data_IF_497260549855
#
_entry.id   IF_497260549855
#
_cell.length_a   1.000
_cell.length_b   1.000
_cell.length_c   1.000
_cell.angle_alpha   90.00
_cell.angle_beta   90.00
_cell.angle_gamma   90.00
#
_symmetry.space_group_name_H-M   'P 1'
#
loop_
_entity.id
_entity.type
_entity.pdbx_description
1 polymer ?
#
# COMPACT_ATOMS: atom_id res chain seq x y z
N UNK A 1 11.97 47.14 55.85
CA UNK A 1 10.95 46.89 55.42
C UNK A 1 10.84 45.54 54.10
N UNK A 2 11.34 44.80 54.46
CA UNK A 2 10.78 43.67 53.26
C UNK A 2 10.47 44.10 51.78
N UNK A 3 10.87 43.73 50.98
CA UNK A 3 11.27 43.89 49.42
C UNK A 3 11.63 43.06 48.92
N UNK A 4 12.24 41.96 49.46
CA UNK A 4 13.04 40.62 48.92
C UNK A 4 12.04 39.43 48.87
N UNK A 5 11.57 39.33 49.49
CA UNK A 5 10.57 37.74 49.56
C UNK A 5 9.57 37.68 48.34
N UNK A 6 9.14 38.73 47.79
CA UNK A 6 8.26 39.13 46.68
C UNK A 6 9.02 38.74 45.43
N UNK A 7 10.11 38.94 45.33
CA UNK A 7 10.98 38.77 44.12
C UNK A 7 11.18 37.32 44.08
N UNK A 8 11.78 36.82 44.79
CA UNK A 8 12.65 35.06 45.08
C UNK A 8 11.03 34.15 45.12
N UNK A 9 9.73 34.68 45.47
CA UNK A 9 8.44 34.22 45.05
C UNK A 9 8.24 34.27 43.94
N UNK A 10 8.13 35.18 43.20
CA UNK A 10 7.47 35.61 41.69
C UNK A 10 8.77 34.34 40.74
N UNK A 11 10.17 34.53 41.15
CA UNK A 11 11.22 33.74 40.60
C UNK A 11 10.53 32.55 40.33
N UNK A 12 10.25 31.76 41.41
CA UNK A 12 9.90 30.34 42.21
C UNK A 12 8.64 29.73 41.48
N UNK A 13 7.69 30.75 41.29
CA UNK A 13 6.35 30.27 40.39
C UNK A 13 6.90 30.56 38.87
N UNK A 14 7.77 31.21 38.55
CA UNK A 14 8.25 31.50 37.28
C UNK A 14 8.70 30.13 36.66
N UNK A 15 9.84 29.61 37.71
CA UNK A 15 10.78 28.50 37.51
C UNK A 15 9.51 26.96 37.36
N UNK A 16 8.52 27.12 38.45
CA UNK A 16 7.38 25.36 38.23
C UNK A 16 6.81 25.98 37.23
N UNK A 17 6.30 26.87 36.64
CA UNK A 17 5.41 27.20 35.63
C UNK A 17 6.41 26.92 34.25
N UNK A 18 7.42 26.71 34.08
CA UNK A 18 8.47 26.73 32.64
C UNK A 18 8.92 25.12 33.11
N UNK A 19 8.73 24.69 34.09
CA UNK A 19 9.00 23.47 34.25
C UNK A 19 8.23 22.62 34.26
N UNK A 20 6.78 23.05 34.18
CA UNK A 20 5.44 21.99 33.48
C UNK A 20 5.38 22.17 32.03
N UNK A 21 5.74 23.69 31.45
CA UNK A 21 5.45 23.34 30.58
C UNK A 21 6.63 22.96 29.55
N UNK A 22 7.92 22.71 29.94
CA UNK A 22 8.75 22.06 29.50
C UNK A 22 8.45 20.33 29.98
N UNK A 23 7.86 19.78 30.79
CA UNK A 23 7.04 18.30 30.73
C UNK A 23 6.50 18.69 30.05
N UNK A 24 5.35 19.20 30.13
CA UNK A 24 4.28 19.09 28.72
C UNK A 24 4.53 19.02 27.37
N UNK A 25 5.60 19.90 27.29
CA UNK A 25 6.04 20.00 25.54
C UNK A 25 6.76 18.40 25.64
N UNK A 26 7.77 18.34 26.14
CA UNK A 26 8.35 16.74 26.51
C UNK A 26 7.18 15.36 25.99
N UNK A 27 6.87 15.41 26.68
CA UNK A 27 5.51 14.03 26.98
C UNK A 27 5.05 14.38 25.84
N UNK A 28 4.42 15.33 25.10
CA UNK A 28 3.40 15.84 23.91
C UNK A 28 4.74 15.22 22.90
N UNK A 29 5.81 15.89 22.42
CA UNK A 29 6.72 15.36 21.28
C UNK A 29 7.29 14.10 21.35
N UNK A 30 7.20 13.32 22.41
CA UNK A 30 7.38 11.79 22.43
C UNK A 30 6.62 11.25 21.87
N UNK A 31 5.29 11.60 22.45
CA UNK A 31 3.78 10.93 21.70
C UNK A 31 3.40 10.99 20.50
N UNK A 32 3.87 12.17 20.05
CA UNK A 32 3.64 12.78 18.78
C UNK A 32 4.80 11.77 17.94
N UNK A 33 6.12 11.87 18.34
CA UNK A 33 6.81 11.14 17.54
C UNK A 33 6.96 10.28 17.05
N UNK A 34 6.46 9.25 18.82
CA UNK A 34 5.93 7.91 18.63
C UNK A 34 5.23 7.38 17.41
N UNK A 35 3.83 8.38 17.20
CA UNK A 35 2.52 7.94 16.41
C UNK A 35 2.91 8.56 14.72
N UNK A 36 3.80 9.70 14.39
CA UNK A 36 4.54 9.95 13.33
C UNK A 36 4.86 8.97 12.66
N UNK A 37 6.04 8.35 13.71
CA UNK A 37 6.92 7.16 13.23
C UNK A 37 6.11 5.89 12.68
N UNK A 38 5.24 5.22 13.63
CA UNK A 38 4.35 4.67 13.22
C UNK A 38 3.66 4.63 12.05
N UNK A 39 2.83 6.11 11.95
CA UNK A 39 2.55 6.50 10.11
C UNK A 39 2.99 6.25 9.28
N UNK A 40 4.42 6.69 9.09
CA UNK A 40 5.47 6.75 7.98
C UNK A 40 5.56 5.27 7.66
N UNK A 41 5.80 4.33 9.07
CA UNK A 41 6.21 2.65 8.45
C UNK A 41 4.90 2.20 8.02
N UNK A 42 3.43 2.62 8.43
CA UNK A 42 2.21 2.44 7.58
C UNK A 42 1.99 2.52 6.37
N UNK A 43 2.34 4.06 6.12
CA UNK A 43 2.76 4.71 4.88
C UNK A 43 3.74 4.24 3.78
N UNK A 44 4.64 4.00 3.95
CA UNK A 44 5.80 3.20 3.60
C UNK A 44 5.56 1.48 3.11
N UNK A 45 4.94 1.16 3.40
CA UNK A 45 3.88 -0.10 3.24
C UNK A 45 2.81 -0.53 2.42
N UNK A 46 1.66 0.97 2.63
CA UNK A 46 0.74 1.09 2.02
C UNK A 46 1.38 1.50 0.20
N UNK A 47 2.25 2.49 0.45
CA UNK A 47 2.65 3.13 -1.12
C UNK A 47 2.95 1.87 -1.87
N UNK A 48 3.88 1.16 -1.17
CA UNK A 48 4.83 -0.42 -1.72
C UNK A 48 3.32 -1.05 -2.03
N UNK A 49 2.88 -1.16 -1.34
CA UNK A 49 1.34 -2.73 -1.73
C UNK A 49 0.60 -1.92 -2.58
N UNK A 50 0.29 -0.83 -3.01
CA UNK A 50 -1.04 -0.18 -3.84
C UNK A 50 0.30 0.25 -5.29
N UNK A 51 1.59 0.05 -5.14
CA UNK A 51 2.00 0.50 -6.57
C UNK A 51 1.85 -0.61 -7.02
N UNK A 52 2.57 -1.97 -6.70
CA UNK A 52 2.44 -3.25 -7.35
C UNK A 52 1.10 -3.92 -7.32
N UNK A 53 0.12 -3.68 -6.59
CA UNK A 53 -0.82 -3.79 -6.77
C UNK A 53 -2.08 -3.34 -7.74
N UNK A 54 -1.61 -2.17 -7.83
CA UNK A 54 -1.77 -1.50 -9.17
C UNK A 54 -1.58 -1.62 -10.19
N UNK A 55 -0.02 -1.74 -10.50
CA UNK A 55 0.02 -2.32 -11.80
C UNK A 55 -0.11 -3.57 -12.20
N UNK A 56 -0.20 -4.72 -11.48
CA UNK A 56 -0.81 -5.92 -11.66
C UNK A 56 -2.22 -5.39 -11.99
N UNK A 57 -3.25 -5.25 -11.46
CA UNK A 57 -4.12 -4.93 -11.56
C UNK A 57 -4.67 -4.51 -12.83
N UNK A 58 -4.13 -3.92 -13.03
CA UNK A 58 -4.33 -2.60 -14.41
C UNK A 58 -4.01 -3.65 -15.44
N UNK A 59 -2.90 -4.31 -15.21
CA UNK A 59 -2.01 -5.56 -16.34
C UNK A 59 -3.51 -6.83 -16.37
N UNK A 60 -3.68 -7.02 -15.58
CA UNK A 60 -5.15 -7.89 -15.63
C UNK A 60 -6.02 -7.58 -16.37
N UNK A 61 -6.78 -6.42 -15.85
CA UNK A 61 -7.69 -5.86 -16.14
C UNK A 61 -7.62 -5.54 -17.88
N UNK A 62 -6.39 -4.76 -17.93
CA UNK A 62 -6.61 -4.51 -19.86
C UNK A 62 -6.62 -6.19 -20.47
N UNK A 63 -5.70 -7.33 -20.19
CA UNK A 63 -6.38 -8.50 -20.70
C UNK A 63 -7.39 -8.95 -20.96
N UNK A 64 -8.31 -8.48 -19.62
CA UNK A 64 -9.74 -8.95 -19.94
C UNK A 64 -10.66 -8.22 -20.26
N UNK A 65 -10.42 -7.08 -20.75
CA UNK A 65 -11.32 -6.04 -21.59
C UNK A 65 -10.91 -6.73 -23.06
N UNK A 66 -9.25 -6.79 -23.27
CA UNK A 66 -9.17 -7.25 -24.75
C UNK A 66 -9.62 -8.81 -24.87
N UNK A 67 -10.11 -9.80 -23.87
CA UNK A 67 -10.58 -11.26 -24.09
C UNK A 67 -12.06 -10.32 -24.80
N UNK A 68 -12.82 -9.91 -23.32
CA UNK A 68 -13.98 -9.37 -23.88
C UNK A 68 -14.63 -9.10 -25.11
N UNK A 69 -13.64 -8.35 -25.81
CA UNK A 69 -13.83 -7.68 -27.24
C UNK A 69 -13.61 -8.55 -28.31
N UNK A 70 -12.31 -9.25 -27.92
CA UNK A 70 -12.26 -10.64 -28.99
C UNK A 70 -13.49 -11.71 -28.42
N UNK A 71 -14.13 -12.21 -27.71
CA UNK A 71 -15.33 -12.81 -27.58
C UNK A 71 -16.47 -12.37 -28.10
N UNK A 72 -16.80 -11.36 -27.87
CA UNK A 72 -17.80 -10.22 -29.05
C UNK A 72 -17.68 -10.37 -30.47
N UNK A 73 -16.19 -10.56 -31.12
CA UNK A 73 -15.85 -10.22 -32.60
C UNK A 73 -16.09 -11.74 -32.98
N UNK A 74 -16.22 -12.90 -31.92
CA UNK A 74 -15.70 -14.59 -32.01
C UNK A 74 -17.68 -14.70 -32.15
N UNK A 75 -18.31 -13.98 -31.64
CA UNK A 75 -19.88 -14.26 -31.46
C UNK A 75 -19.75 -15.51 -30.25
N UNK A 76 -18.99 -15.33 -29.45
CA UNK A 76 -19.18 -15.91 -28.29
C UNK A 76 -19.97 -15.07 -26.90
N UNK A 77 -20.74 -16.20 -26.44
CA UNK A 77 -21.42 -15.05 -24.84
C UNK A 77 -20.06 -14.57 -24.50
N UNK A 78 -19.65 -13.79 -23.92
CA UNK A 78 -19.12 -12.67 -23.28
C UNK A 78 -18.36 -13.99 -21.54
N UNK A 79 -18.71 -14.77 -21.73
CA UNK A 79 -18.23 -15.77 -20.46
C UNK A 79 -16.63 -16.02 -20.28
N UNK A 80 -16.20 -16.14 -21.24
CA UNK A 80 -14.82 -16.84 -21.22
C UNK A 80 -14.39 -16.08 -20.60
N UNK A 81 -14.05 -14.96 -20.97
CA UNK A 81 -13.17 -13.73 -20.17
C UNK A 81 -13.59 -13.48 -18.60
N UNK A 82 -14.53 -13.66 -18.42
CA UNK A 82 -15.22 -13.55 -16.80
C UNK A 82 -15.18 -15.07 -16.42
N UNK A 83 -15.12 -16.32 -16.40
CA UNK A 83 -14.72 -17.78 -15.75
C UNK A 83 -13.16 -17.91 -16.09
N UNK A 84 -12.34 -16.84 -16.50
CA UNK A 84 -11.00 -17.16 -16.65
C UNK A 84 -10.71 -16.50 -14.74
N UNK A 85 -9.89 -17.77 -14.18
CA UNK A 85 -9.26 -17.32 -12.68
C UNK A 85 -7.97 -16.54 -12.92
N UNK A 86 -7.78 -16.56 -14.28
CA UNK A 86 -6.41 -15.32 -14.48
C UNK A 86 -7.18 -14.03 -14.57
N UNK A 87 -8.45 -13.99 -15.06
CA UNK A 87 -8.72 -12.50 -15.40
C UNK A 87 -9.74 -12.16 -14.29
N UNK A 88 -10.21 -12.73 -13.73
CA UNK A 88 -11.36 -12.54 -12.18
C UNK A 88 -11.18 -11.71 -11.54
N UNK A 89 -11.75 -10.87 -11.02
CA UNK A 89 -11.61 -9.76 -10.12
C UNK A 89 -9.96 -9.46 -10.13
N UNK A 90 -9.97 -8.43 -11.37
CA UNK A 90 -8.58 -7.77 -11.25
C UNK A 90 -8.45 -6.76 -10.04
N UNK A 91 -9.55 -6.12 -9.79
CA UNK A 91 -9.73 -5.29 -8.84
C UNK A 91 -8.82 -5.28 -7.41
N UNK A 92 -8.99 -7.03 -7.14
CA UNK A 92 -8.33 -7.58 -6.11
C UNK A 92 -6.34 -7.71 -6.28
N UNK A 93 -6.30 -7.45 -7.38
CA UNK A 93 -5.00 -7.85 -7.70
C UNK A 93 -4.02 -8.79 -7.20
N UNK A 94 -5.05 -10.07 -7.64
CA UNK A 94 -4.24 -11.60 -7.23
C UNK A 94 -3.66 -11.10 -5.86
N UNK A 95 -3.79 -10.82 -4.98
CA UNK A 95 -3.63 -10.57 -3.67
C UNK A 95 -3.49 -11.49 -2.83
N UNK A 96 -2.38 -12.46 -2.42
CA UNK A 96 -2.50 -13.67 -1.70
C UNK A 96 -2.61 -13.51 -0.11
N UNK A 97 -2.76 -12.64 0.95
CA UNK A 97 -3.11 -12.54 1.76
C UNK A 97 -4.24 -12.31 1.82
N UNK A 98 -5.30 -11.99 0.49
CA UNK A 98 -6.75 -11.70 0.35
C UNK A 98 -7.05 -13.39 -0.01
N UNK A 99 -6.35 -14.30 -0.11
CA UNK A 99 -6.89 -15.67 0.14
C UNK A 99 -6.11 -16.48 1.21
N UNK A 100 -5.45 -16.13 1.76
CA UNK A 100 -4.70 -16.78 2.94
C UNK A 100 -4.46 -15.93 4.02
N UNK A 101 -4.84 -15.74 4.73
CA UNK A 101 -4.61 -14.96 6.12
C UNK A 101 -3.92 -14.78 6.85
N UNK A 102 -3.69 -16.41 6.69
CA UNK A 102 -2.07 -17.21 8.25
C UNK A 102 -0.94 -16.29 7.34
N UNK A 103 -0.82 -15.74 5.77
CA UNK A 103 0.37 -14.81 5.69
C UNK A 103 0.70 -14.03 6.39
N UNK A 104 -0.36 -13.13 7.19
CA UNK A 104 -0.18 -11.70 8.01
C UNK A 104 0.71 -12.52 9.33
N UNK A 105 0.79 -13.85 9.54
CA UNK A 105 2.29 -13.70 10.31
C UNK A 105 3.57 -13.75 10.20
N UNK A 106 3.68 -13.61 8.41
CA UNK A 106 5.01 -12.92 7.94
C UNK A 106 5.47 -11.92 8.12
N UNK A 107 6.71 -11.66 8.15
CA UNK A 107 7.47 -10.40 7.89
C UNK A 107 6.82 -9.70 6.60
N UNK A 108 7.17 -8.24 6.38
CA UNK A 108 6.49 -7.28 5.27
C UNK A 108 7.62 -8.08 3.95
N UNK A 109 8.61 -8.21 3.98
CA UNK A 109 9.80 -8.47 3.06
C UNK A 109 9.60 -10.05 2.68
N UNK A 110 8.89 -10.84 3.29
CA UNK A 110 8.61 -12.08 2.82
C UNK A 110 6.77 -12.47 2.16
N UNK A 111 6.30 -11.50 2.60
CA UNK A 111 5.34 -11.08 1.88
C UNK A 111 5.07 -10.44 0.44
N UNK A 112 5.97 -9.20 0.63
CA UNK A 112 5.94 -8.40 -0.73
C UNK A 112 6.68 -9.89 -2.00
N UNK A 113 7.82 -10.60 -1.43
CA UNK A 113 8.51 -11.62 -2.41
C UNK A 113 7.44 -12.62 -2.79
N UNK A 114 6.64 -13.08 -1.73
CA UNK A 114 5.82 -13.96 -2.30
C UNK A 114 4.25 -13.26 -3.15
N UNK A 115 3.76 -11.87 -2.78
CA UNK A 115 2.91 -12.06 -3.55
C UNK A 115 3.84 -11.25 -5.54
N UNK A 116 5.11 -10.99 -5.12
CA UNK A 116 6.05 -10.85 -6.34
C UNK A 116 6.09 -12.08 -7.27
N UNK A 117 6.66 -13.23 -6.65
CA UNK A 117 6.49 -14.05 -7.44
C UNK A 117 5.06 -14.72 -8.00
N UNK A 118 4.08 -14.67 -7.00
CA UNK A 118 2.92 -14.90 -7.73
C UNK A 118 2.58 -13.96 -9.23
N UNK A 119 2.50 -12.53 -8.98
CA UNK A 119 1.98 -11.77 -9.67
C UNK A 119 2.96 -11.51 -11.10
N UNK A 120 3.83 -12.25 -10.78
CA UNK A 120 4.79 -12.58 -12.36
C UNK A 120 4.50 -13.35 -12.66
N UNK A 121 4.06 -14.92 -12.12
CA UNK A 121 3.52 -16.24 -13.24
C UNK A 121 2.34 -15.72 -13.97
N UNK A 122 1.41 -14.64 -13.09
CA UNK A 122 0.34 -14.60 -13.51
C UNK A 122 0.55 -13.78 -14.95
N UNK A 123 1.12 -12.84 -14.46
CA UNK A 123 2.17 -12.03 -15.89
C UNK A 123 2.39 -13.06 -17.33
N UNK A 124 2.97 -14.01 -16.84
CA UNK A 124 3.52 -15.01 -17.64
C UNK A 124 2.20 -15.52 -18.28
N UNK A 125 1.31 -16.76 -17.63
CA UNK A 125 0.42 -17.39 -18.25
C UNK A 125 -0.76 -16.39 -18.55
N UNK A 126 -1.11 -14.91 -18.16
CA UNK A 126 -2.18 -14.27 -19.28
C UNK A 126 -0.99 -13.36 -20.50
N UNK A 127 0.53 -13.18 -20.76
CA UNK A 127 0.64 -13.36 -21.90
C UNK A 127 0.91 -14.15 -22.65
N UNK A 128 1.11 -15.56 -22.13
CA UNK A 128 1.47 -16.61 -22.98
C UNK A 128 -0.74 -16.98 -23.57
N UNK A 129 -1.37 -16.80 -22.68
CA UNK A 129 -2.66 -16.53 -23.21
C UNK A 129 -3.55 -15.94 -23.82
N UNK A 130 -3.34 -14.68 -24.00
CA UNK A 130 -3.37 -13.35 -24.54
C UNK A 130 -2.72 -12.10 -24.42
N UNK A 131 -1.45 -12.53 -25.45
CA UNK A 131 -0.69 -11.44 -25.81
C UNK A 131 -0.85 -11.19 -27.32
N UNK A 132 -1.05 -12.06 -27.75
CA UNK A 132 -1.45 -11.59 -29.12
C UNK A 132 -2.34 -11.04 -29.63
N UNK A 133 -3.53 -10.59 -28.44
CA UNK A 133 -4.79 -9.38 -28.48
C UNK A 133 -4.08 -7.95 -28.26
N UNK A 134 -2.55 -7.83 -27.76
CA UNK A 134 -2.17 -6.78 -27.19
C UNK A 134 -1.95 -5.92 -28.50
N UNK A 135 -2.21 -4.76 -28.67
CA UNK A 135 -2.01 -4.21 -30.18
C UNK A 135 -0.72 -3.21 -29.55
N UNK A 136 -0.18 -3.41 -28.08
CA UNK A 136 1.10 -3.28 -28.28
C UNK A 136 2.55 -4.02 -28.16
N UNK A 137 3.18 -4.54 -29.10
CA UNK A 137 4.69 -4.87 -28.26
C UNK A 137 5.70 -4.23 -27.30
N UNK A 138 5.23 -2.68 -26.65
CA UNK A 138 5.80 -2.72 -25.93
C UNK A 138 5.27 -2.59 -24.56
N UNK A 139 6.09 -2.61 -23.54
CA UNK A 139 5.84 -3.35 -21.98
C UNK A 139 5.43 -1.59 -21.60
N UNK A 140 4.03 -1.61 -20.72
CA UNK A 140 3.21 -0.50 -20.47
C UNK A 140 3.97 0.08 -18.92
N UNK A 141 5.19 -0.39 -18.44
CA UNK A 141 5.60 -0.02 -17.51
C UNK A 141 7.40 -0.64 -17.28
N UNK A 142 8.08 -0.01 -18.17
CA UNK A 142 9.35 0.03 -18.60
C UNK A 142 10.06 1.01 -17.49
N UNK A 143 10.24 0.58 -16.39
CA UNK A 143 10.90 1.33 -15.78
C UNK A 143 11.76 2.54 -16.33
N UNK A 144 11.54 3.97 -15.66
CA UNK A 144 11.97 5.02 -15.50
C UNK A 144 12.91 5.49 -14.41
#
# INVERSE_FOLDING_TARGET
MTHSGSQEDEFQVSARDFNKLTDIHHKSGYKDGVSDGREQKFQEGFDAGFRDGFQHAFLVGKYKALAWVDDQRKGNEATGSDNDLLLKNPQLGHCQICLDESLLEKNLTELEKLNNVHTQKVHERVKEKYGELSPDKGSLFDDK
#
